data_IF_182721271696
#
_entry.id   IF_182721271696
#
_cell.length_a   1.000
_cell.length_b   1.000
_cell.length_c   1.000
_cell.angle_alpha   90.00
_cell.angle_beta   90.00
_cell.angle_gamma   90.00
#
_symmetry.space_group_name_H-M   'P 1'
#
loop_
_entity.id
_entity.type
_entity.pdbx_description
1 polymer ?
#
# COMPACT_ATOMS: atom_id res chain seq x y z
N UNK A 1 49.97 -16.21 -19.41
CA UNK A 1 50.34 -16.89 -18.12
C UNK A 1 50.05 -15.92 -17.45
N UNK A 2 49.81 -16.43 -15.84
CA UNK A 2 49.55 -16.06 -14.91
C UNK A 2 48.00 -16.18 -14.56
N UNK A 3 47.59 -17.34 -14.01
CA UNK A 3 46.71 -18.05 -12.96
C UNK A 3 46.01 -16.92 -12.10
N UNK A 4 44.87 -17.30 -12.48
CA UNK A 4 44.07 -18.14 -11.23
C UNK A 4 44.02 -17.17 -9.87
N UNK A 5 43.10 -16.58 -9.07
CA UNK A 5 42.68 -16.56 -8.00
C UNK A 5 41.81 -16.30 -7.22
N UNK A 6 40.82 -15.79 -7.75
CA UNK A 6 39.51 -14.92 -7.25
C UNK A 6 38.34 -15.85 -8.03
N UNK A 7 38.05 -16.94 -7.94
CA UNK A 7 36.34 -17.45 -8.22
C UNK A 7 35.78 -18.20 -7.39
N UNK A 8 36.58 -18.47 -5.73
CA UNK A 8 35.44 -19.22 -4.92
C UNK A 8 35.85 -18.74 -3.67
N UNK A 9 35.33 -17.36 -3.36
CA UNK A 9 34.58 -16.91 -2.08
C UNK A 9 33.34 -15.90 -2.39
N UNK A 10 33.06 -15.53 -3.45
CA UNK A 10 31.63 -14.59 -3.60
C UNK A 10 30.74 -15.92 -3.88
N UNK A 11 29.86 -16.02 -3.44
CA UNK A 11 28.47 -16.66 -3.40
C UNK A 11 27.96 -15.84 -4.59
N UNK A 12 27.12 -16.56 -5.84
CA UNK A 12 26.67 -15.95 -7.01
C UNK A 12 26.20 -14.17 -7.16
N UNK A 13 26.94 -13.33 -7.61
CA UNK A 13 26.79 -11.95 -7.68
C UNK A 13 25.76 -11.47 -7.68
N UNK A 14 24.49 -12.17 -7.98
CA UNK A 14 23.32 -11.72 -8.28
C UNK A 14 22.40 -11.84 -6.99
N UNK A 15 23.00 -12.37 -5.86
CA UNK A 15 22.13 -11.88 -4.65
C UNK A 15 22.62 -10.34 -4.02
N UNK A 16 23.55 -10.38 -3.79
CA UNK A 16 24.42 -9.11 -3.10
C UNK A 16 23.51 -7.84 -3.89
N UNK A 17 23.71 -7.70 -5.35
CA UNK A 17 23.19 -6.35 -6.01
C UNK A 17 21.74 -5.76 -5.78
N UNK A 18 21.26 -7.15 -5.30
CA UNK A 18 19.90 -6.56 -5.21
C UNK A 18 19.34 -5.80 -4.03
N UNK A 19 19.27 -6.33 -2.96
CA UNK A 19 19.65 -5.83 -1.14
C UNK A 19 20.14 -4.62 -1.50
N UNK A 20 21.25 -4.37 -1.93
CA UNK A 20 21.93 -2.72 -1.88
C UNK A 20 21.29 -1.57 -2.72
N UNK A 21 20.93 -1.81 -4.08
CA UNK A 21 19.78 -1.31 -4.74
C UNK A 21 18.77 -0.80 -3.95
N UNK A 22 18.32 -2.15 -3.05
CA UNK A 22 16.97 -1.74 -2.47
C UNK A 22 17.07 -0.84 -1.21
N UNK A 23 17.85 -0.73 -0.77
CA UNK A 23 18.36 0.18 0.87
C UNK A 23 18.41 1.27 0.46
N UNK A 24 19.17 1.55 -0.60
CA UNK A 24 19.95 3.18 -1.31
C UNK A 24 18.41 4.08 -2.27
N UNK A 25 17.08 3.27 -2.56
CA UNK A 25 16.44 3.52 -3.20
C UNK A 25 14.85 3.64 -2.66
N UNK A 26 15.01 2.95 -1.44
CA UNK A 26 13.65 2.87 -0.33
C UNK A 26 12.72 2.73 -1.25
N UNK A 27 12.37 1.31 -2.03
CA UNK A 27 11.43 0.28 -2.70
C UNK A 27 10.98 -0.28 -1.97
N UNK A 28 9.47 0.23 -1.41
CA UNK A 28 8.61 -0.35 -0.09
C UNK A 28 7.51 -0.95 -1.53
N UNK A 29 7.55 -2.84 -1.26
CA UNK A 29 6.70 -3.35 -1.82
C UNK A 29 5.38 -3.02 -1.49
N UNK A 30 4.48 -2.42 -2.30
CA UNK A 30 3.07 -2.30 -2.27
C UNK A 30 1.70 -3.10 -1.87
N UNK A 31 1.46 -3.37 -1.29
CA UNK A 31 0.40 -4.56 -1.29
C UNK A 31 -0.57 -3.73 -1.82
N UNK A 32 -0.82 -5.13 -3.07
CA UNK A 32 -2.50 -4.87 -3.81
C UNK A 32 -3.63 -5.21 -3.08
N UNK A 33 -4.60 -4.65 -2.98
CA UNK A 33 -5.63 -5.01 -2.00
C UNK A 33 -6.42 -5.35 -3.47
N UNK A 34 -7.81 -6.43 -2.44
CA UNK A 34 -8.41 -6.71 -4.16
C UNK A 34 -10.12 -6.80 -3.23
N UNK A 35 -10.99 -6.54 -4.70
CA UNK A 35 -12.12 -6.15 -4.53
C UNK A 35 -13.19 -7.08 -4.25
N UNK A 36 -12.85 -8.55 -4.09
CA UNK A 36 -13.43 -9.62 -3.59
C UNK A 36 -14.14 -9.11 -1.95
N UNK A 37 -13.32 -8.73 -1.52
CA UNK A 37 -13.75 -8.55 0.29
C UNK A 37 -15.29 -7.63 -0.12
N UNK A 38 -15.94 -7.39 0.80
CA UNK A 38 -16.83 -6.52 0.94
C UNK A 38 -17.01 -6.30 2.23
N UNK A 39 -15.84 -5.87 3.05
CA UNK A 39 -15.49 -5.22 4.17
C UNK A 39 -16.74 -4.39 5.02
N UNK A 40 -17.21 -4.23 5.93
CA UNK A 40 -17.94 -3.03 6.96
C UNK A 40 -17.43 -1.85 7.22
N UNK A 41 -17.43 -0.62 7.45
CA UNK A 41 -17.06 0.58 7.90
C UNK A 41 -16.42 -0.02 9.49
N UNK A 42 -16.74 -1.06 10.23
CA UNK A 42 -15.89 -1.27 11.50
C UNK A 42 -14.91 -2.55 11.26
N UNK A 43 -15.18 -2.88 9.89
CA UNK A 43 -13.66 -4.33 9.73
C UNK A 43 -12.86 -3.24 8.90
N UNK A 44 -12.45 -1.92 8.79
CA UNK A 44 -11.72 -1.34 7.89
C UNK A 44 -10.94 -0.60 9.20
N UNK A 45 -9.83 -0.27 8.77
CA UNK A 45 -8.82 0.58 9.72
C UNK A 45 -7.90 1.53 9.51
N UNK A 46 -8.17 1.84 8.35
CA UNK A 46 -7.63 3.29 7.94
C UNK A 46 -8.54 3.74 7.04
N UNK A 47 -8.48 5.07 6.29
CA UNK A 47 -9.20 6.04 5.85
C UNK A 47 -9.13 5.46 4.06
N UNK A 48 -7.56 5.43 4.01
CA UNK A 48 -7.40 5.13 2.74
C UNK A 48 -7.61 3.86 2.22
N UNK A 49 -8.08 2.33 3.15
CA UNK A 49 -8.43 1.54 2.45
C UNK A 49 -9.96 1.62 2.38
N UNK A 50 -10.87 2.38 3.49
CA UNK A 50 -12.05 3.07 2.88
C UNK A 50 -12.41 3.46 1.83
N UNK A 51 -11.51 4.14 1.02
CA UNK A 51 -11.46 5.13 -0.34
C UNK A 51 -10.87 3.98 -1.31
N UNK A 52 -10.34 2.92 -0.95
CA UNK A 52 -9.96 2.03 -1.82
C UNK A 52 -11.17 0.83 -2.64
N UNK A 53 -12.16 0.68 -1.27
CA UNK A 53 -13.11 0.21 -1.75
C UNK A 53 -14.18 1.07 -2.49
N UNK A 54 -14.36 2.34 -2.09
CA UNK A 54 -15.22 3.19 -2.89
C UNK A 54 -14.75 3.67 -3.51
N UNK A 55 -13.71 3.72 -4.35
CA UNK A 55 -13.39 4.48 -5.74
C UNK A 55 -12.74 3.38 -6.07
N UNK A 56 -12.20 2.59 -5.88
CA UNK A 56 -11.20 1.53 -7.05
C UNK A 56 -12.31 0.36 -6.77
N UNK A 57 -13.19 0.05 -5.75
CA UNK A 57 -14.16 -1.35 -6.52
C UNK A 57 -15.50 -0.62 -6.38
N UNK A 58 -15.67 0.67 -6.42
CA UNK A 58 -17.31 0.76 -6.24
C UNK A 58 -18.47 0.60 -5.21
N UNK A 59 -17.50 0.30 -4.03
CA UNK A 59 -18.94 0.42 -3.30
C UNK A 59 -19.38 1.53 -2.82
N UNK A 60 -20.37 2.04 -3.64
CA UNK A 60 -20.96 3.29 -2.79
C UNK A 60 -21.42 3.45 -1.85
N UNK A 61 -22.09 2.46 -1.06
CA UNK A 61 -23.28 2.28 0.15
C UNK A 61 -22.26 2.39 1.48
N UNK A 62 -20.94 2.67 1.44
CA UNK A 62 -20.43 3.11 2.58
C UNK A 62 -20.54 4.69 2.72
N UNK A 63 -20.82 5.56 1.94
CA UNK A 63 -21.26 6.70 2.04
C UNK A 63 -22.39 6.54 2.15
N UNK A 64 -22.64 7.25 3.41
CA UNK A 64 -24.38 6.95 3.87
C UNK A 64 -25.37 8.05 3.74
N UNK A 65 -24.51 9.08 3.99
CA UNK A 65 -25.05 10.80 3.01
C UNK A 65 -25.25 11.19 1.98
N UNK A 66 -23.81 10.50 1.25
CA UNK A 66 -24.18 10.72 -0.29
C UNK A 66 -22.71 11.97 -0.82
N UNK A 67 -22.66 12.36 0.74
CA UNK A 67 -21.54 13.36 0.67
C UNK A 67 -20.16 13.55 -0.34
N UNK A 68 -19.89 11.96 -0.52
CA UNK A 68 -18.44 11.57 -0.96
C UNK A 68 -17.20 10.96 -0.29
N UNK A 69 -17.96 11.25 0.98
CA UNK A 69 -17.07 10.40 1.78
C UNK A 69 -17.15 9.71 2.60
N UNK A 70 -16.60 7.89 2.45
CA UNK A 70 -16.32 6.75 2.77
C UNK A 70 -16.27 6.62 4.09
N UNK A 71 -17.46 5.87 4.98
CA UNK A 71 -16.89 5.48 6.37
C UNK A 71 -16.64 6.72 7.20
N UNK A 72 -17.83 7.58 7.31
CA UNK A 72 -17.11 8.60 8.65
C UNK A 72 -16.90 8.81 9.57
N UNK A 73 -17.13 7.85 10.19
CA UNK A 73 -16.21 7.48 11.55
C UNK A 73 -14.57 7.32 11.19
N UNK A 74 -14.46 6.75 10.44
CA UNK A 74 -13.26 6.48 9.83
C UNK A 74 -12.43 7.76 9.53
N UNK A 75 -13.03 8.40 8.36
CA UNK A 75 -12.38 9.45 7.12
C UNK A 75 -12.72 10.47 7.99
N UNK A 76 -14.00 11.13 9.04
CA UNK A 76 -14.33 11.94 9.45
C UNK A 76 -15.26 12.32 8.30
N UNK A 77 -16.18 13.55 8.72
CA UNK A 77 -17.57 13.96 8.80
C UNK A 77 -17.46 15.48 7.70
N UNK A 78 -16.19 15.83 7.49
CA UNK A 78 -16.27 16.97 6.80
C UNK A 78 -14.98 16.40 5.75
N UNK A 79 -15.23 17.16 4.31
CA UNK A 79 -14.17 17.29 3.75
C UNK A 79 -12.47 17.11 3.38
N UNK A 80 -12.65 18.53 4.76
CA UNK A 80 -11.35 18.31 5.34
C UNK A 80 -10.92 17.51 6.05
N UNK A 81 -11.20 16.76 7.61
CA UNK A 81 -10.68 15.56 8.10
C UNK A 81 -10.61 14.07 6.77
N UNK A 82 -11.43 14.37 5.65
CA UNK A 82 -11.26 13.27 5.14
C UNK A 82 -9.70 13.31 4.21
N UNK A 83 -9.51 14.56 3.48
CA UNK A 83 -8.45 14.51 3.16
C UNK A 83 -7.07 14.12 3.33
N UNK A 84 -6.87 15.09 4.84
CA UNK A 84 -6.38 14.46 6.24
C UNK A 84 -5.99 12.71 6.34
N UNK A 85 -7.11 12.22 6.46
CA UNK A 85 -7.17 10.69 7.24
C UNK A 85 -6.56 9.89 5.72
N UNK A 86 -7.20 10.19 4.53
CA UNK A 86 -7.11 9.42 3.21
C UNK A 86 -5.51 9.15 3.25
N UNK A 87 -4.19 9.69 3.83
CA UNK A 87 -3.00 10.28 3.54
C UNK A 87 -2.36 9.06 4.59
N UNK A 88 -3.11 8.76 5.76
CA UNK A 88 -2.60 7.80 6.97
C UNK A 88 -2.86 6.43 6.77
#
# INVERSE_FOLDING_TARGET
MSTSLIFIIVPPMKTVCAALLLLLLNVVPVSAQSCNREPTCKAMRSCAEADFYFRQCGHHKRDGDNDGIPCEELCGKTMTDYEERRQQ
#
